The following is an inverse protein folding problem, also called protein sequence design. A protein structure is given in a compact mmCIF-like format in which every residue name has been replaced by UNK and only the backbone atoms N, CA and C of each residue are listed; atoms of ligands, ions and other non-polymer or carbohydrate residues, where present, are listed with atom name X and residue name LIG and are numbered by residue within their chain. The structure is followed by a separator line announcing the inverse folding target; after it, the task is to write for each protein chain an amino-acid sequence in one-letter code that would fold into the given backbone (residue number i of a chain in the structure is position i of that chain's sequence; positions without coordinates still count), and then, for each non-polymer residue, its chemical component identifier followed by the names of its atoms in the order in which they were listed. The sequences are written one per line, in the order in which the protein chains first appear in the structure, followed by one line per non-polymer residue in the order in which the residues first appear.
data_IF_651864990153
#
_entry.id   IF_651864990153
#
_cell.length_a   1.000
_cell.length_b   1.000
_cell.length_c   1.000
_cell.angle_alpha   90.00
_cell.angle_beta   90.00
_cell.angle_gamma   90.00
#
_symmetry.space_group_name_H-M   'P 1'
#
loop_
_entity.id
_entity.type
_entity.pdbx_description
1 polymer ?
#
# COMPACT_ATOMS: atom_id res chain seq x y z
N UNK A 1 -12.85 -8.15 5.73
CA UNK A 1 -11.70 -8.78 5.67
C UNK A 1 -12.03 -8.25 4.11
N UNK A 2 -10.89 -7.50 3.75
CA UNK A 2 -11.28 -6.98 2.07
C UNK A 2 -10.29 -7.49 1.63
N UNK A 3 -10.21 -7.96 0.27
CA UNK A 3 -9.62 -8.43 -0.65
C UNK A 3 -9.77 -7.50 -1.92
N UNK A 4 -8.17 -6.99 -2.08
CA UNK A 4 -7.94 -5.49 -3.18
C UNK A 4 -7.45 -6.31 -4.25
N UNK A 5 -8.00 -6.11 -5.49
CA UNK A 5 -7.30 -5.52 -6.73
C UNK A 5 -7.14 -4.46 -7.42
N UNK A 6 -5.66 -4.00 -7.50
CA UNK A 6 -5.27 -2.59 -8.12
C UNK A 6 -4.24 -2.45 -8.77
N UNK A 7 -4.03 -1.93 -9.64
CA UNK A 7 -3.16 -1.54 -10.48
C UNK A 7 -1.74 -1.24 -9.67
N UNK A 8 -0.43 -1.35 -10.23
CA UNK A 8 0.52 -1.34 -9.20
C UNK A 8 1.95 -0.86 -10.82
N UNK A 9 2.75 -0.13 -10.08
CA UNK A 9 3.85 0.44 -10.51
C UNK A 9 5.10 -0.17 -10.05
N UNK A 10 6.22 0.11 -10.58
CA UNK A 10 7.37 -0.34 -10.61
C UNK A 10 8.47 0.38 -10.73
N UNK A 11 9.00 0.98 -9.69
CA UNK A 11 10.20 1.84 -10.13
C UNK A 11 11.97 1.28 -9.20
N UNK A 12 12.47 1.14 -10.81
CA UNK A 12 13.75 0.63 -10.40
C UNK A 12 14.51 2.06 -9.69
N UNK A 13 15.64 1.61 -8.85
CA UNK A 13 16.58 2.77 -8.87
C UNK A 13 17.47 3.53 -9.93
N UNK A 14 17.22 4.62 -9.86
CA UNK A 14 18.17 5.90 -10.90
C UNK A 14 16.80 5.81 -11.81
N UNK A 15 15.32 4.86 -11.85
CA UNK A 15 14.27 5.42 -12.75
C UNK A 15 13.72 6.94 -12.41
N UNK A 16 13.58 7.75 -13.63
CA UNK A 16 13.01 9.03 -13.21
C UNK A 16 11.58 9.07 -13.74
N UNK A 17 10.70 7.59 -13.80
CA UNK A 17 9.12 7.55 -13.82
C UNK A 17 9.01 5.73 -13.65
N UNK A 18 7.95 5.73 -12.90
CA UNK A 18 7.52 4.14 -12.61
C UNK A 18 6.97 3.41 -14.16
N UNK A 19 6.95 2.16 -14.31
CA UNK A 19 6.57 1.68 -15.57
C UNK A 19 5.33 0.74 -14.59
N UNK A 20 4.37 0.76 -15.23
CA UNK A 20 3.16 -0.44 -14.67
C UNK A 20 3.67 -1.42 -14.49
N UNK A 21 2.87 -2.33 -13.63
CA UNK A 21 3.29 -3.89 -13.28
C UNK A 21 1.90 -4.42 -13.50
N UNK A 22 0.99 -3.63 -13.76
CA UNK A 22 -0.37 -4.86 -13.83
C UNK A 22 -0.87 -4.98 -12.47
N UNK A 23 -1.93 -5.52 -12.66
CA UNK A 23 -2.93 -5.64 -11.16
C UNK A 23 -2.29 -6.96 -10.05
N UNK A 24 -2.47 -5.49 -8.75
CA UNK A 24 -1.85 -6.09 -7.59
C UNK A 24 -2.75 -6.93 -6.66
N UNK A 25 -3.00 -8.06 -6.22
CA UNK A 25 -3.85 -8.75 -5.40
C UNK A 25 -3.23 -8.57 -3.90
N UNK A 26 -3.86 -7.97 -2.53
CA UNK A 26 -3.36 -8.34 -1.20
C UNK A 26 -5.17 -8.67 -0.34
N UNK A 27 -4.72 -8.98 0.42
CA UNK A 27 -5.86 -8.82 1.28
C UNK A 27 -5.48 -8.19 2.91
N UNK A 28 -6.82 -7.28 3.16
CA UNK A 28 -6.72 -6.17 4.46
C UNK A 28 -7.42 -7.49 5.56
N UNK A 29 -6.80 -7.29 6.90
CA UNK A 29 -7.59 -7.99 7.63
C UNK A 29 -7.99 -6.95 9.06
N UNK A 30 -8.59 -7.64 9.52
CA UNK A 30 -9.55 -6.58 10.61
C UNK A 30 -8.34 -5.68 11.60
N UNK A 31 -7.43 -6.12 11.99
CA UNK A 31 -6.32 -5.85 12.60
C UNK A 31 -5.55 -4.61 12.02
N UNK A 32 -5.23 -4.78 10.75
CA UNK A 32 -4.97 -3.90 9.23
C UNK A 32 -5.90 -2.71 9.31
N UNK A 33 -7.41 -3.41 8.88
CA UNK A 33 -8.21 -2.15 8.86
C UNK A 33 -8.01 -1.16 10.06
N UNK A 34 -8.45 -1.73 11.11
CA UNK A 34 -8.24 -0.87 12.29
C UNK A 34 -7.30 0.16 12.75
N UNK A 35 -6.09 -0.38 11.85
CA UNK A 35 -5.00 0.47 11.94
C UNK A 35 -4.59 1.44 11.23
N UNK A 36 -5.68 1.62 9.62
CA UNK A 36 -5.55 2.12 8.95
C UNK A 36 -6.89 3.38 9.60
N UNK A 37 -7.96 2.85 10.38
CA UNK A 37 -8.22 3.89 10.43
C UNK A 37 -7.85 4.93 11.37
N UNK A 38 -7.00 4.18 12.26
CA UNK A 38 -6.42 5.22 13.71
C UNK A 38 -5.12 5.70 12.87
N UNK A 39 -4.55 5.82 12.00
CA UNK A 39 -3.71 6.41 11.15
C UNK A 39 -4.73 8.38 10.54
N UNK A 40 -5.38 7.66 9.79
CA UNK A 40 -5.94 8.68 9.65
C UNK A 40 -6.58 9.50 10.51
N UNK A 41 -7.50 9.31 11.75
CA UNK A 41 -7.61 9.82 12.70
C UNK A 41 -6.49 10.74 13.12
N UNK A 42 -5.08 9.95 13.60
CA UNK A 42 -4.39 10.78 14.13
C UNK A 42 -3.91 11.66 13.04
N UNK A 43 -3.50 11.65 11.31
CA UNK A 43 -3.66 12.56 10.59
C UNK A 43 -4.42 13.44 10.52
N UNK A 44 -5.33 13.22 11.03
CA UNK A 44 -6.53 14.58 10.78
C UNK A 44 -6.11 15.64 12.41
N UNK A 45 -5.53 14.94 13.03
CA UNK A 45 -5.64 15.50 14.60
C UNK A 45 -4.18 16.19 14.45
N UNK A 46 -3.26 15.26 14.06
CA UNK A 46 -1.67 15.76 13.89
C UNK A 46 -1.04 16.99 12.86
N UNK A 47 -1.98 17.00 11.59
CA UNK A 47 -1.77 17.85 10.14
C UNK A 47 -0.03 16.77 10.22
N UNK A 48 -0.05 15.96 10.45
CA UNK A 48 1.41 15.35 9.68
C UNK A 48 1.29 14.86 8.09
N UNK A 49 1.70 14.91 7.39
CA UNK A 49 1.51 14.37 6.02
C UNK A 49 1.51 13.19 5.45
N UNK A 50 1.83 12.22 6.42
CA UNK A 50 1.33 10.95 6.05
C UNK A 50 1.80 9.88 7.39
N UNK A 51 1.33 8.70 7.77
CA UNK A 51 1.82 7.40 8.51
C UNK A 51 2.25 6.19 7.35
N UNK A 52 2.95 5.33 8.13
CA UNK A 52 3.58 4.23 7.95
C UNK A 52 2.83 2.94 8.92
N UNK A 53 2.06 2.52 8.03
CA UNK A 53 1.26 1.07 8.99
C UNK A 53 1.77 -0.19 8.45
N UNK A 54 2.44 -0.50 9.33
CA UNK A 54 2.72 -2.17 8.89
C UNK A 54 1.86 -2.91 9.02
N UNK A 55 2.47 -4.05 8.33
CA UNK A 55 1.28 -4.95 7.14
C UNK A 55 2.41 -6.24 7.95
N UNK A 56 1.46 -7.57 8.37
CA UNK A 56 2.01 -9.01 8.27
C UNK A 56 1.80 -9.75 7.16
N UNK A 57 2.96 -10.22 7.12
CA UNK A 57 3.25 -11.04 5.29
C UNK A 57 2.50 -11.94 5.19
N UNK A 58 2.69 -12.77 6.10
CA UNK A 58 1.96 -13.98 6.36
C UNK A 58 0.38 -13.79 6.26
N UNK A 59 -0.25 -12.63 6.00
CA UNK A 59 -1.72 -12.57 6.42
C UNK A 59 -1.94 -11.89 5.56
N UNK A 60 -1.30 -11.14 4.56
CA UNK A 60 -1.38 -9.99 3.36
C UNK A 60 -2.21 -10.69 2.13
N UNK A 61 -1.60 -12.03 1.82
CA UNK A 61 -1.96 -12.77 0.66
C UNK A 61 -1.65 -12.31 -0.54
N UNK A 62 -0.65 -11.36 -0.33
CA UNK A 62 -0.10 -10.91 -1.85
C UNK A 62 0.31 -11.58 -2.87
N UNK A 63 -0.74 -11.26 -4.08
CA UNK A 63 -0.01 -11.66 -5.35
C UNK A 63 0.42 -10.92 -6.41
N UNK A 64 1.57 -11.14 -7.14
CA UNK A 64 1.99 -9.91 -7.99
C UNK A 64 1.91 -10.41 -9.12
N UNK A 65 1.72 -9.20 -10.61
CA UNK A 65 2.09 -10.72 -11.86
C UNK A 65 3.39 -11.02 -12.47
N UNK A 66 3.33 -11.86 -12.58
CA UNK A 66 4.38 -12.92 -13.42
C UNK A 66 5.73 -12.11 -13.22
N UNK A 67 6.70 -12.41 -13.18
CA UNK A 67 8.39 -11.78 -13.27
C UNK A 67 8.55 -10.59 -12.45
N UNK A 68 7.89 -10.12 -11.28
CA UNK A 68 8.23 -9.49 -10.36
C UNK A 68 8.58 -9.95 -9.17
N UNK A 69 8.31 -11.89 -9.00
CA UNK A 69 9.06 -11.85 -7.25
C UNK A 69 8.30 -11.64 -6.25
N UNK A 70 8.47 -11.73 -5.23
CA UNK A 70 8.11 -11.64 -3.64
C UNK A 70 8.79 -10.32 -3.29
N UNK A 71 8.11 -9.58 -2.74
CA UNK A 71 8.19 -8.35 -1.89
C UNK A 71 9.24 -8.66 -0.50
N UNK A 72 9.75 -7.55 -0.01
CA UNK A 72 10.02 -7.36 1.38
C UNK A 72 9.51 -6.37 1.93
N UNK A 73 9.11 -6.42 3.09
CA UNK A 73 9.47 -4.47 3.61
C UNK A 73 7.83 -3.71 3.51
N UNK A 74 7.19 -4.66 3.07
CA UNK A 74 5.67 -4.06 2.59
C UNK A 74 4.85 -3.31 3.78
N UNK A 75 4.31 -1.76 3.58
CA UNK A 75 3.66 -1.16 4.66
C UNK A 75 2.65 -0.61 3.14
N UNK A 76 1.39 -0.06 4.28
CA UNK A 76 0.43 0.87 3.81
C UNK A 76 0.93 2.20 4.29
N UNK A 77 1.13 2.71 3.15
CA UNK A 77 1.39 4.35 3.68
C UNK A 77 0.14 5.01 3.11
N UNK A 78 -0.43 5.87 4.37
CA UNK A 78 -1.72 6.47 4.53
C UNK A 78 -1.82 7.78 4.70
N UNK A 79 -2.54 8.80 3.75
CA UNK A 79 -2.02 10.55 3.61
C UNK A 79 -3.72 10.71 3.48
N UNK A 80 -3.92 12.02 3.83
CA UNK A 80 -5.27 12.46 3.40
C UNK A 80 -5.07 13.30 2.02
N UNK A 81 -6.48 13.03 1.99
CA UNK A 81 -6.83 14.09 0.53
C UNK A 81 -7.06 15.29 0.50
N UNK A 82 -7.09 15.48 -0.69
CA UNK A 82 -7.53 17.40 -0.36
C UNK A 82 -9.07 17.51 0.55
N UNK A 83 -9.72 16.79 0.38
CA UNK A 83 -11.28 16.50 0.56
C UNK A 83 -10.87 16.08 2.74
N UNK A 84 -9.52 15.77 2.72
CA UNK A 84 -9.23 15.06 4.59
C UNK A 84 -9.81 13.39 4.17
N UNK A 85 -9.85 13.05 3.10
CA UNK A 85 -10.57 11.57 3.66
C UNK A 85 -9.05 10.86 3.37
N UNK A 86 -8.87 9.94 4.50
CA UNK A 86 -8.11 9.09 4.16
C UNK A 86 -7.69 8.03 2.94
N UNK A 87 -6.60 7.69 2.51
CA UNK A 87 -6.41 7.23 1.36
C UNK A 87 -5.24 6.30 2.03
N UNK A 88 -4.60 5.13 1.01
CA UNK A 88 -3.73 4.43 1.80
C UNK A 88 -3.14 3.54 -0.07
N UNK A 89 -1.60 3.39 -0.12
CA UNK A 89 -1.29 2.47 -1.03
C UNK A 89 -0.47 1.39 -0.47
N UNK A 90 -0.54 0.24 -1.03
CA UNK A 90 0.98 -0.53 -0.55
C UNK A 90 1.92 0.14 -1.80
N UNK A 91 3.27 -0.01 -0.27
CA UNK A 91 4.72 -0.15 -1.32
C UNK A 91 5.38 -1.04 -0.48
N UNK A 92 6.31 -1.52 -1.23
CA UNK A 92 7.31 -2.99 -0.83
C UNK A 92 8.50 -2.58 -2.13
N UNK A 93 10.09 -3.19 -1.23
CA UNK A 93 10.64 -3.23 -2.24
C UNK A 93 10.68 -4.95 -2.81
N UNK A 94 10.87 -4.94 -4.18
CA UNK A 94 11.17 -6.50 -4.88
C UNK A 94 12.62 -7.03 -3.92
N UNK A 95 12.42 -8.01 -3.80
CA UNK A 95 13.60 -8.88 -2.54
C UNK A 95 14.77 -8.87 -3.50
N UNK A 96 14.31 -9.10 -5.06
CA UNK A 96 15.70 -9.37 -5.87
C UNK A 96 16.87 -8.33 -6.33
N UNK A 97 16.01 -6.86 -6.07
CA UNK A 97 16.92 -5.99 -6.73
C UNK A 97 16.36 -4.29 -6.11
N UNK A 98 15.83 -4.48 -4.98
CA UNK A 98 15.84 -3.49 -4.50
C UNK A 98 14.13 -2.36 -5.11
N UNK A 99 13.84 -2.74 -6.30
CA UNK A 99 13.01 -1.67 -6.53
C UNK A 99 11.56 -1.65 -5.70
N UNK A 100 11.38 -0.59 -6.01
CA UNK A 100 10.33 -0.03 -5.83
C UNK A 100 8.90 -0.52 -6.54
N UNK A 101 7.77 -1.64 -5.74
CA UNK A 101 6.66 -1.50 -6.01
C UNK A 101 5.58 -1.07 -5.11
N UNK A 102 4.42 -0.14 -5.71
CA UNK A 102 3.59 0.11 -5.37
C UNK A 102 1.89 0.10 -5.78
N UNK A 103 0.82 0.48 -5.15
CA UNK A 103 -0.22 0.59 -5.93
C UNK A 103 -0.99 1.57 -6.09
N UNK A 104 -2.04 1.93 -7.13
CA UNK A 104 -2.88 3.11 -6.94
C UNK A 104 -3.15 3.17 -5.58
N UNK A 105 -3.89 4.10 -5.26
CA UNK A 105 -4.16 4.66 -3.67
C UNK A 105 -5.97 4.08 -3.50
N UNK A 106 -6.64 4.01 -2.67
CA UNK A 106 -7.42 3.38 -2.36
C UNK A 106 -8.25 4.23 -1.19
N UNK A 107 -9.68 4.59 -0.97
CA UNK A 107 -10.11 4.93 -0.10
C UNK A 107 -10.20 4.39 1.32
N UNK A 108 -9.74 4.74 2.60
CA UNK A 108 -10.02 4.08 3.74
C UNK A 108 -11.57 3.12 3.85
N UNK A 109 -12.55 4.51 4.06
CA UNK A 109 -13.92 4.12 4.28
C UNK A 109 -14.24 2.94 2.98
N UNK A 110 -13.71 2.15 1.49
CA UNK A 110 -14.14 1.75 1.00
C UNK A 110 -14.17 0.55 1.10
N UNK A 111 -13.08 -0.36 2.42
CA UNK A 111 -12.92 -1.31 3.06
C UNK A 111 -14.11 -2.07 3.89
N UNK A 112 -14.58 -3.34 4.01
CA UNK A 112 -15.39 -4.00 4.36
C UNK A 112 -15.34 -4.50 5.75
#
# INVERSE_FOLDING_TARGET
MSTLTIEGWCKSDGDRRSSPVGDIHFDIQGPTHTALEQAEERLQQSHEPEAMVDVDMDTLNLVLPEGYGPLSDCRLRVYLSNDERGQFHLVGHRASDGSLIYTNAVLIAQLS
#
